data_IF_473140813908
#
_entry.id   IF_473140813908
#
_cell.length_a   1.000
_cell.length_b   1.000
_cell.length_c   1.000
_cell.angle_alpha   90.00
_cell.angle_beta   90.00
_cell.angle_gamma   90.00
#
_symmetry.space_group_name_H-M   'P 1'
#
loop_
_entity.id
_entity.type
_entity.pdbx_description
1 polymer ?
#
# COMPACT_ATOMS: atom_id res chain seq x y z
N UNK A 1 3.45 -21.70 29.44
CA UNK A 1 3.47 -22.09 28.02
C UNK A 1 5.23 -21.89 27.26
N UNK A 2 5.46 -22.89 26.74
CA UNK A 2 6.28 -22.71 26.21
C UNK A 2 5.94 -22.57 24.60
N UNK A 3 6.65 -21.74 23.92
CA UNK A 3 7.13 -21.68 22.45
C UNK A 3 7.99 -20.56 22.18
N UNK A 4 9.13 -21.16 21.93
CA UNK A 4 10.37 -20.64 21.38
C UNK A 4 10.32 -20.08 20.60
N UNK A 5 10.57 -18.53 20.21
CA UNK A 5 10.92 -17.94 19.02
C UNK A 5 12.41 -18.03 18.71
N UNK A 6 12.82 -17.89 17.81
CA UNK A 6 14.38 -17.85 17.53
C UNK A 6 15.38 -16.39 18.15
N UNK A 7 14.18 -15.61 18.52
CA UNK A 7 14.83 -14.20 19.00
C UNK A 7 15.63 -13.22 18.26
N UNK A 8 14.88 -13.10 16.71
CA UNK A 8 15.02 -12.10 15.89
C UNK A 8 14.86 -10.64 16.47
N UNK A 9 14.35 -10.23 16.66
CA UNK A 9 13.11 -9.27 17.74
C UNK A 9 14.55 -8.52 18.65
N UNK A 10 14.57 -10.21 19.41
CA UNK A 10 15.49 -9.65 20.49
C UNK A 10 17.12 -9.97 19.73
N UNK A 11 17.78 -10.22 18.87
CA UNK A 11 18.62 -9.66 17.83
C UNK A 11 19.15 -8.20 17.41
N UNK A 12 17.68 -7.85 16.87
CA UNK A 12 17.62 -5.87 16.21
C UNK A 12 17.56 -5.20 17.31
N UNK A 13 16.64 -5.63 18.38
CA UNK A 13 16.61 -5.11 19.49
C UNK A 13 18.62 -4.97 20.22
N UNK A 14 19.08 -5.73 20.19
CA UNK A 14 20.09 -5.75 20.70
C UNK A 14 21.26 -5.09 19.57
N UNK A 15 20.83 -5.06 18.84
CA UNK A 15 22.07 -4.27 17.63
C UNK A 15 21.56 -2.61 17.66
N UNK A 16 20.42 -2.25 17.36
CA UNK A 16 19.95 -0.66 17.68
C UNK A 16 19.84 -0.15 19.05
N UNK A 17 19.26 -0.77 20.13
CA UNK A 17 19.14 -0.63 21.37
C UNK A 17 19.82 -0.62 22.52
N UNK A 18 20.88 -2.11 22.05
CA UNK A 18 21.53 -2.23 23.21
C UNK A 18 20.55 -2.90 24.13
N UNK A 19 19.32 -3.24 24.17
CA UNK A 19 18.61 -3.82 24.79
C UNK A 19 17.96 -5.11 24.83
N UNK A 20 18.58 -6.01 25.99
CA UNK A 20 17.69 -7.10 26.03
C UNK A 20 16.76 -6.93 26.96
N UNK A 21 15.48 -8.04 26.90
CA UNK A 21 14.50 -8.12 27.69
C UNK A 21 13.69 -9.43 27.84
N UNK A 22 13.57 -10.14 29.78
CA UNK A 22 13.32 -11.44 29.34
C UNK A 22 11.91 -11.70 29.45
N UNK A 23 10.94 -10.33 28.88
CA UNK A 23 9.09 -10.60 29.01
C UNK A 23 9.21 -11.05 27.61
N UNK A 24 8.89 -12.32 27.36
CA UNK A 24 8.43 -12.69 26.08
C UNK A 24 7.22 -12.27 26.10
N UNK A 25 6.88 -11.28 25.15
CA UNK A 25 5.86 -11.13 23.80
C UNK A 25 5.86 -11.82 22.41
N UNK A 26 4.65 -12.28 21.87
CA UNK A 26 4.92 -12.91 20.60
C UNK A 26 4.58 -11.72 19.90
N UNK A 27 5.81 -12.14 18.75
CA UNK A 27 5.14 -10.70 17.64
C UNK A 27 4.13 -10.87 16.10
N UNK A 28 3.25 -10.12 16.36
CA UNK A 28 2.39 -9.95 15.85
C UNK A 28 2.40 -8.86 14.62
N UNK A 29 1.57 -9.55 13.21
CA UNK A 29 2.63 -8.58 12.30
C UNK A 29 4.23 -8.73 11.97
N UNK A 30 4.86 -7.65 12.20
CA UNK A 30 6.55 -7.59 12.28
C UNK A 30 6.89 -6.34 13.03
N UNK A 31 8.03 -5.94 12.79
CA UNK A 31 8.70 -4.64 14.22
C UNK A 31 9.61 -3.98 12.86
N UNK A 32 10.00 -2.64 12.84
CA UNK A 32 11.15 -1.72 12.44
C UNK A 32 12.33 -0.42 12.88
N UNK A 33 12.66 -1.02 13.06
CA UNK A 33 13.92 -0.19 13.61
C UNK A 33 15.56 0.31 12.56
N UNK A 34 15.68 1.85 12.13
CA UNK A 34 16.73 2.30 11.70
C UNK A 34 17.75 2.33 12.26
N UNK A 35 19.54 1.97 11.90
CA UNK A 35 20.38 2.73 12.47
C UNK A 35 21.74 2.88 10.95
N UNK A 36 22.10 4.16 11.85
CA UNK A 36 23.29 4.62 10.82
C UNK A 36 24.37 3.26 11.51
N UNK A 37 25.12 3.10 9.61
CA UNK A 37 26.80 2.24 10.66
C UNK A 37 28.01 2.54 9.34
N UNK A 38 29.00 2.89 9.68
CA UNK A 38 29.65 3.05 8.60
C UNK A 38 30.45 1.55 8.24
N UNK A 39 30.35 1.60 6.50
CA UNK A 39 30.71 0.04 6.15
C UNK A 39 31.82 0.70 4.91
N UNK A 40 32.95 0.11 4.96
CA UNK A 40 33.91 0.63 3.82
C UNK A 40 33.91 2.10 3.93
N UNK A 41 34.04 3.15 4.93
CA UNK A 41 34.05 4.44 4.66
C UNK A 41 32.85 5.24 4.04
N UNK A 42 31.81 4.48 3.80
CA UNK A 42 30.02 5.03 3.75
C UNK A 42 29.55 5.00 4.93
N UNK A 43 28.94 6.36 5.08
CA UNK A 43 27.79 6.20 6.12
C UNK A 43 26.50 5.50 5.51
N UNK A 44 25.50 4.59 5.61
CA UNK A 44 24.49 3.78 5.42
C UNK A 44 23.60 4.01 6.73
N UNK A 45 22.34 4.00 6.04
CA UNK A 45 21.21 4.08 6.96
C UNK A 45 20.78 2.60 6.92
N UNK A 46 21.03 1.67 7.85
CA UNK A 46 20.63 0.32 7.58
C UNK A 46 19.06 0.22 8.18
N UNK A 47 17.89 0.20 7.28
CA UNK A 47 16.60 -0.28 7.65
C UNK A 47 16.50 -1.52 8.48
N UNK A 48 15.95 -1.88 9.56
CA UNK A 48 16.27 -3.20 10.27
C UNK A 48 14.65 -3.37 10.56
N UNK A 49 14.60 -4.97 10.48
CA UNK A 49 13.38 -4.68 10.23
C UNK A 49 13.25 -6.60 11.17
N UNK A 50 11.64 -6.76 11.49
CA UNK A 50 11.56 -8.31 12.28
C UNK A 50 10.03 -8.92 12.23
N UNK A 51 9.99 -10.49 11.24
CA UNK A 51 9.27 -11.25 11.18
C UNK A 51 8.49 -11.76 11.90
N UNK A 52 7.06 -12.18 12.22
CA UNK A 52 6.13 -13.03 12.73
C UNK A 52 6.58 -14.48 12.19
N UNK A 53 7.36 -15.30 12.50
CA UNK A 53 8.18 -16.58 12.38
C UNK A 53 7.61 -17.99 12.62
N UNK A 54 5.97 -17.47 12.39
CA UNK A 54 5.44 -19.23 12.88
C UNK A 54 4.33 -19.84 12.10
N UNK A 55 4.73 -20.96 12.08
CA UNK A 55 3.87 -21.82 11.21
C UNK A 55 2.59 -22.09 10.38
N UNK A 56 1.62 -20.90 11.32
CA UNK A 56 0.66 -20.60 11.25
C UNK A 56 0.02 -19.54 10.29
N UNK A 57 1.09 -18.38 10.03
CA UNK A 57 0.77 -17.34 9.32
C UNK A 57 1.57 -17.71 7.99
N UNK A 58 1.37 -18.83 7.18
CA UNK A 58 2.18 -18.72 5.87
C UNK A 58 1.77 -17.61 4.92
N UNK A 59 1.36 -16.13 5.05
CA UNK A 59 0.53 -15.90 4.28
C UNK A 59 1.27 -13.72 4.90
N UNK A 60 2.36 -13.70 5.54
CA UNK A 60 2.83 -12.49 5.05
C UNK A 60 3.27 -12.06 3.92
N UNK A 61 1.90 -10.81 3.36
CA UNK A 61 2.12 -10.70 2.17
C UNK A 61 3.64 -10.52 1.16
N UNK A 62 3.35 -10.85 -0.35
CA UNK A 62 4.72 -10.49 -1.15
C UNK A 62 5.06 -9.33 -1.31
N UNK A 63 4.35 -8.02 -0.76
CA UNK A 63 4.99 -6.94 -0.65
C UNK A 63 5.83 -7.19 0.19
N UNK A 64 5.99 -7.84 1.36
CA UNK A 64 7.22 -7.57 2.44
C UNK A 64 9.11 -8.28 2.12
N UNK A 65 8.69 -8.74 1.24
CA UNK A 65 10.02 -9.36 0.70
C UNK A 65 10.81 -8.94 -0.38
N UNK A 66 10.06 -8.06 -1.28
CA UNK A 66 10.49 -7.31 -2.79
C UNK A 66 11.34 -6.49 -2.52
N UNK A 67 12.66 -6.07 -2.84
CA UNK A 67 13.40 -5.09 -2.67
C UNK A 67 14.49 -4.92 -1.86
N UNK A 68 14.48 -5.96 -1.07
CA UNK A 68 15.49 -6.48 -0.20
C UNK A 68 16.98 -6.61 -0.51
N UNK A 69 17.70 -5.99 0.39
CA UNK A 69 19.36 -5.94 -0.61
C UNK A 69 19.77 -7.40 0.41
N UNK A 70 19.31 -7.53 1.39
CA UNK A 70 20.00 -8.98 1.99
C UNK A 70 19.18 -9.54 2.58
N UNK A 71 18.92 -10.93 2.90
CA UNK A 71 18.14 -11.93 4.22
C UNK A 71 18.55 -12.38 4.84
N UNK A 72 18.48 -12.54 6.12
CA UNK A 72 19.06 -12.67 7.33
C UNK A 72 17.84 -14.33 7.86
N UNK A 73 18.93 -15.25 8.41
CA UNK A 73 17.83 -16.33 8.05
C UNK A 73 18.46 -16.70 9.97
N UNK A 74 17.40 -17.05 10.75
CA UNK A 74 17.71 -17.38 12.02
C UNK A 74 17.42 -18.08 12.19
N UNK A 75 17.92 -18.84 13.60
CA UNK A 75 17.48 -20.43 14.27
C UNK A 75 17.82 -20.36 15.44
N UNK A 76 17.14 -21.08 16.37
CA UNK A 76 17.66 -21.87 17.61
C UNK A 76 18.75 -22.32 18.19
N UNK A 77 19.86 -22.23 18.58
CA UNK A 77 21.04 -23.67 18.89
C UNK A 77 20.39 -24.56 19.48
N UNK A 78 19.52 -24.32 20.44
CA UNK A 78 19.15 -25.40 21.18
C UNK A 78 17.53 -25.99 20.68
N UNK A 79 17.15 -26.10 19.41
CA UNK A 79 15.94 -25.82 18.68
C UNK A 79 16.30 -26.71 17.55
N UNK A 80 16.31 -27.65 17.13
CA UNK A 80 16.73 -28.68 15.49
C UNK A 80 15.48 -28.18 14.91
N UNK A 81 14.37 -28.03 15.20
CA UNK A 81 13.42 -28.02 14.62
C UNK A 81 13.29 -26.88 13.74
N UNK A 82 13.91 -25.64 14.45
CA UNK A 82 13.86 -24.43 13.84
C UNK A 82 15.48 -24.19 13.07
N UNK A 83 16.26 -25.14 13.30
CA UNK A 83 17.32 -25.01 12.03
C UNK A 83 16.93 -25.91 10.99
N UNK A 84 16.09 -26.92 10.69
CA UNK A 84 15.45 -27.56 9.83
C UNK A 84 14.62 -26.87 8.85
N UNK A 85 14.06 -26.28 9.51
CA UNK A 85 13.10 -25.03 8.46
C UNK A 85 13.59 -23.49 7.30
N UNK A 86 14.76 -24.02 7.66
CA UNK A 86 15.73 -22.53 7.27
C UNK A 86 15.83 -22.89 5.52
N UNK A 87 16.17 -23.68 5.14
CA UNK A 87 15.55 -24.38 3.61
C UNK A 87 14.02 -23.87 3.24
N UNK A 88 12.96 -24.20 3.95
CA UNK A 88 11.58 -23.63 3.19
C UNK A 88 11.81 -21.70 3.32
N UNK A 89 12.30 -21.69 4.42
CA UNK A 89 12.66 -20.12 4.21
C UNK A 89 13.32 -19.65 3.49
N UNK A 90 14.32 -20.37 3.14
CA UNK A 90 15.21 -19.34 2.04
C UNK A 90 14.49 -19.38 0.58
N UNK A 91 13.59 -21.12 0.63
CA UNK A 91 13.70 -21.24 -0.80
C UNK A 91 12.08 -20.17 -0.72
N UNK A 92 11.44 -19.70 0.54
CA UNK A 92 9.62 -19.10 -0.05
C UNK A 92 10.47 -18.01 -0.14
N UNK A 93 11.59 -17.33 0.72
CA UNK A 93 11.97 -15.97 0.45
C UNK A 93 12.47 -15.67 -1.38
N UNK A 94 12.95 -16.77 -1.26
CA UNK A 94 13.50 -16.75 -3.30
C UNK A 94 12.39 -16.24 -4.05
N UNK A 95 11.04 -17.14 -3.89
CA UNK A 95 9.86 -17.10 -4.30
C UNK A 95 9.22 -15.66 -4.32
N UNK A 96 8.93 -14.97 -3.37
CA UNK A 96 8.21 -14.02 -2.93
C UNK A 96 9.33 -12.37 -3.28
N UNK A 97 10.54 -12.59 -2.92
CA UNK A 97 11.15 -11.36 -2.92
C UNK A 97 11.60 -11.20 -4.67
N UNK A 98 11.64 -12.63 -5.28
CA UNK A 98 11.96 -12.32 -7.32
C UNK A 98 13.02 -11.31 -7.25
N UNK A 99 14.37 -11.66 -6.35
CA UNK A 99 15.01 -10.70 -6.78
C UNK A 99 16.03 -11.18 -8.17
N UNK A 100 16.52 -10.21 -8.66
CA UNK A 100 17.26 -10.26 -9.84
C UNK A 100 18.36 -11.18 -10.27
N UNK A 101 18.89 -11.59 -9.56
CA UNK A 101 19.73 -12.59 -9.08
C UNK A 101 19.54 -13.71 -8.11
N UNK A 102 18.82 -14.41 -8.25
CA UNK A 102 18.23 -15.50 -7.08
C UNK A 102 19.24 -16.44 -6.56
N UNK A 103 20.35 -16.67 -6.94
CA UNK A 103 21.57 -17.27 -7.29
C UNK A 103 22.81 -16.92 -6.22
N UNK A 104 22.81 -15.70 -6.74
CA UNK A 104 24.04 -14.74 -5.86
C UNK A 104 23.36 -14.02 -4.87
N UNK A 105 21.79 -13.88 -4.42
CA UNK A 105 21.35 -12.94 -4.04
C UNK A 105 22.06 -13.44 -2.23
N UNK A 106 21.90 -12.51 -1.35
CA UNK A 106 22.94 -12.21 -0.17
C UNK A 106 22.38 -12.58 0.27
N UNK A 107 22.33 -13.80 1.68
CA UNK A 107 21.84 -14.16 2.63
C UNK A 107 22.99 -14.02 3.51
N UNK A 108 22.56 -14.06 5.28
CA UNK A 108 23.49 -14.08 6.45
C UNK A 108 22.48 -15.19 7.39
N UNK A 109 23.39 -15.95 8.30
CA UNK A 109 22.63 -17.69 8.61
C UNK A 109 23.17 -16.42 10.32
N UNK A 110 22.22 -16.93 11.39
CA UNK A 110 22.64 -16.58 12.60
C UNK A 110 21.85 -17.75 13.71
N UNK A 111 22.43 -17.98 14.16
CA UNK A 111 22.97 -19.32 15.28
C UNK A 111 22.43 -18.51 16.88
N UNK A 112 21.38 -18.63 17.03
CA UNK A 112 21.17 -17.43 18.32
C UNK A 112 20.91 -18.35 19.81
N UNK A 113 21.59 -17.66 20.51
CA UNK A 113 21.03 -18.13 21.99
C UNK A 113 22.14 -19.17 22.21
N UNK A 114 23.30 -19.06 22.16
CA UNK A 114 24.80 -19.40 22.73
C UNK A 114 24.95 -19.34 24.07
N UNK A 115 23.77 -18.57 24.94
CA UNK A 115 23.93 -17.87 26.30
C UNK A 115 23.65 -18.84 27.19
N UNK A 116 23.08 -20.20 26.46
CA UNK A 116 22.24 -21.32 26.86
C UNK A 116 23.06 -22.07 27.45
N UNK A 117 23.13 -22.85 28.36
CA UNK A 117 24.07 -24.10 28.86
C UNK A 117 24.02 -24.91 27.40
N UNK A 118 25.60 -25.34 27.07
CA UNK A 118 26.27 -26.29 26.05
C UNK A 118 25.08 -27.61 26.15
N UNK A 119 25.26 -28.07 27.36
CA UNK A 119 24.17 -29.29 27.09
C UNK A 119 22.78 -29.91 26.95
N UNK A 120 22.14 -28.16 26.46
CA UNK A 120 20.84 -28.04 25.85
C UNK A 120 20.67 -27.52 23.84
N UNK A 121 22.14 -27.32 23.48
CA UNK A 121 22.43 -27.60 22.42
C UNK A 121 21.43 -28.63 21.70
N UNK A 122 21.23 -28.43 20.66
CA UNK A 122 20.64 -29.21 19.36
C UNK A 122 21.53 -29.32 18.32
N UNK A 123 21.94 -28.15 17.98
CA UNK A 123 22.61 -27.98 16.58
C UNK A 123 24.28 -27.61 16.47
N UNK A 124 25.20 -28.36 16.12
CA UNK A 124 26.69 -28.45 16.64
C UNK A 124 26.51 -27.13 15.09
N UNK A 125 27.82 -25.96 15.76
CA UNK A 125 28.15 -25.04 14.69
C UNK A 125 28.90 -25.99 13.32
N UNK A 126 29.15 -27.00 13.49
CA UNK A 126 29.82 -27.85 12.43
C UNK A 126 28.42 -28.27 11.33
N UNK A 127 27.44 -28.12 11.68
CA UNK A 127 26.46 -28.52 11.36
C UNK A 127 25.48 -27.60 10.28
N UNK A 128 25.75 -26.62 11.27
CA UNK A 128 25.01 -25.26 10.65
C UNK A 128 26.13 -24.84 9.82
N UNK A 129 27.67 -24.35 9.82
CA UNK A 129 28.80 -24.59 8.39
C UNK A 129 28.40 -25.34 7.60
N UNK A 130 28.26 -26.91 7.60
CA UNK A 130 28.19 -27.15 6.54
C UNK A 130 26.60 -27.25 5.36
N UNK A 131 26.05 -26.96 6.52
CA UNK A 131 24.78 -26.46 5.45
C UNK A 131 24.85 -25.23 4.65
N UNK A 132 25.54 -24.02 5.15
CA UNK A 132 25.41 -23.22 4.75
C UNK A 132 26.85 -22.76 3.46
N UNK A 133 27.72 -23.59 3.94
CA UNK A 133 28.70 -24.32 2.46
C UNK A 133 27.76 -24.64 1.26
N UNK A 134 26.36 -25.46 1.75
CA UNK A 134 26.47 -26.43 0.63
C UNK A 134 24.96 -25.55 -0.19
N UNK A 135 24.58 -24.52 0.73
CA UNK A 135 23.90 -23.51 -0.11
C UNK A 135 24.31 -22.33 -0.53
N UNK A 136 26.28 -22.49 -1.14
CA UNK A 136 26.42 -21.55 -1.81
C UNK A 136 27.14 -20.83 -0.50
N UNK A 137 28.22 -21.08 0.11
CA UNK A 137 28.98 -20.41 1.14
C UNK A 137 28.51 -19.41 1.98
N UNK A 138 27.26 -19.46 2.68
CA UNK A 138 26.54 -18.34 3.14
C UNK A 138 27.45 -17.98 4.38
N UNK A 139 27.64 -16.55 4.83
CA UNK A 139 28.13 -16.11 6.37
C UNK A 139 27.28 -16.71 7.48
N UNK A 140 27.97 -17.18 8.21
CA UNK A 140 27.05 -17.36 9.97
C UNK A 140 28.06 -17.24 10.79
N UNK A 141 27.23 -16.38 11.64
CA UNK A 141 27.23 -16.82 12.84
C UNK A 141 26.49 -17.13 14.28
N UNK A 142 27.30 -17.43 15.43
CA UNK A 142 26.73 -17.62 16.49
C UNK A 142 26.57 -16.77 17.31
N UNK A 143 25.22 -15.97 18.02
CA UNK A 143 25.16 -14.64 18.25
C UNK A 143 24.15 -14.99 19.80
N UNK A 144 24.41 -14.06 20.61
CA UNK A 144 23.66 -14.29 21.65
C UNK A 144 22.81 -12.47 21.92
N UNK A 145 21.91 -12.72 21.57
CA UNK A 145 21.02 -11.74 22.20
C UNK A 145 20.81 -10.97 23.20
N UNK A 146 21.24 -12.04 24.18
CA UNK A 146 21.38 -11.52 25.56
C UNK A 146 22.90 -10.90 26.18
N UNK A 147 23.45 -11.90 25.92
CA UNK A 147 24.80 -11.47 26.33
C UNK A 147 25.60 -10.81 24.87
N UNK A 148 25.02 -9.94 23.69
CA UNK A 148 25.42 -9.20 22.94
C UNK A 148 26.49 -10.05 22.28
N UNK A 149 26.89 -11.21 22.00
CA UNK A 149 27.83 -12.02 21.81
C UNK A 149 27.67 -12.28 20.13
N UNK A 150 28.49 -11.70 19.32
CA UNK A 150 28.84 -11.55 18.02
C UNK A 150 27.71 -10.44 17.01
N UNK A 151 26.66 -9.95 18.08
CA UNK A 151 25.81 -9.15 17.22
C UNK A 151 26.52 -8.12 16.15
N UNK A 152 27.22 -6.95 16.88
CA UNK A 152 27.30 -6.01 15.98
C UNK A 152 28.41 -6.47 14.80
N UNK A 153 29.04 -7.72 14.72
CA UNK A 153 29.74 -8.02 13.64
C UNK A 153 28.89 -8.77 12.24
N UNK A 154 28.13 -9.89 12.78
CA UNK A 154 27.08 -10.13 12.27
C UNK A 154 26.25 -9.35 10.96
N UNK A 155 25.70 -8.39 12.31
CA UNK A 155 24.93 -6.46 11.50
C UNK A 155 25.76 -6.15 10.44
N UNK A 156 27.36 -6.21 10.74
CA UNK A 156 27.92 -5.13 10.41
C UNK A 156 28.62 -5.78 8.64
N UNK A 157 28.25 -7.53 8.68
CA UNK A 157 28.55 -8.09 7.43
C UNK A 157 27.52 -8.40 6.95
N UNK A 158 25.99 -8.23 7.20
CA UNK A 158 24.54 -8.18 6.37
C UNK A 158 24.99 -6.61 5.61
N UNK A 159 25.50 -5.54 6.16
CA UNK A 159 25.42 -4.11 5.55
C UNK A 159 26.50 -4.30 4.67
N UNK A 160 27.56 -5.10 5.12
CA UNK A 160 28.99 -5.01 3.79
C UNK A 160 28.04 -6.11 2.64
N UNK A 161 27.59 -6.96 2.71
CA UNK A 161 27.14 -7.65 1.42
C UNK A 161 25.92 -7.64 1.09
N UNK A 162 24.85 -6.34 1.64
CA UNK A 162 23.98 -5.63 0.64
C UNK A 162 24.48 -4.39 0.08
N UNK A 163 25.56 -3.95 0.53
CA UNK A 163 26.26 -2.86 -0.51
C UNK A 163 27.20 -3.33 -1.49
N UNK A 164 26.94 -4.53 -1.76
CA UNK A 164 28.11 -5.38 -2.82
C UNK A 164 26.78 -5.80 -4.16
N UNK A 165 25.85 -5.18 -4.38
CA UNK A 165 25.01 -5.75 -5.04
C UNK A 165 24.85 -4.67 -5.92
N UNK A 166 25.30 -3.12 -5.59
CA UNK A 166 25.17 -2.18 -6.56
C UNK A 166 26.21 -1.13 -7.42
N UNK A 167 26.11 -1.16 -8.47
CA UNK A 167 26.97 0.08 -9.24
C UNK A 167 26.23 1.75 -9.38
N UNK A 168 26.54 2.45 -8.83
CA UNK A 168 26.54 4.46 -9.18
C UNK A 168 24.94 4.53 -8.75
N UNK A 169 24.81 4.44 -8.12
CA UNK A 169 23.39 5.78 -7.46
C UNK A 169 23.61 5.96 -6.05
N UNK A 170 22.80 6.89 -5.77
CA UNK A 170 22.79 7.01 -3.75
C UNK A 170 22.45 6.69 -3.14
N UNK A 171 22.74 6.23 -2.18
CA UNK A 171 22.58 4.96 -1.23
C UNK A 171 21.42 4.88 -0.31
N UNK A 172 20.98 3.89 -0.34
CA UNK A 172 19.63 3.85 0.60
C UNK A 172 20.02 2.18 0.93
N UNK A 173 19.62 1.35 2.17
CA UNK A 173 19.98 0.22 2.54
C UNK A 173 18.86 -0.02 3.00
N UNK A 174 17.82 -1.22 2.76
CA UNK A 174 16.90 -2.01 3.06
C UNK A 174 16.52 -3.46 3.56
N UNK A 175 16.53 -3.93 4.76
CA UNK A 175 16.57 -5.22 5.36
C UNK A 175 15.21 -5.71 5.90
N UNK A 176 14.35 -6.24 5.04
CA UNK A 176 12.64 -6.39 5.18
C UNK A 176 12.18 -7.01 6.10
N UNK A 177 11.18 -6.78 7.04
CA UNK A 177 10.43 -7.26 8.10
C UNK A 177 9.05 -6.64 8.93
N UNK A 178 8.02 -6.70 8.01
CA UNK A 178 6.90 -5.15 8.24
C UNK A 178 6.05 -4.78 9.80
N UNK A 179 6.61 -3.03 10.16
CA UNK A 179 5.47 -2.80 10.93
C UNK A 179 4.00 -2.87 11.51
N UNK A 180 3.70 -1.96 12.14
CA UNK A 180 3.71 -0.28 12.91
C UNK A 180 2.31 -0.46 14.21
N UNK A 181 2.37 0.36 14.72
CA UNK A 181 2.84 2.04 14.74
C UNK A 181 2.29 2.34 16.36
N UNK A 182 1.93 3.28 17.12
CA UNK A 182 2.36 5.29 16.89
C UNK A 182 2.74 5.48 18.26
N UNK A 183 2.89 7.16 18.47
CA UNK A 183 3.28 7.89 17.48
C UNK A 183 3.78 9.63 17.70
N UNK A 184 4.29 10.40 16.88
CA UNK A 184 4.56 11.57 17.20
C UNK A 184 6.00 12.39 18.22
N UNK A 185 6.53 13.31 17.47
CA UNK A 185 7.05 14.31 16.36
C UNK A 185 7.86 14.30 16.37
N UNK A 186 8.88 15.11 15.61
CA UNK A 186 10.02 15.64 15.09
C UNK A 186 10.55 16.46 14.65
N UNK A 187 11.61 17.17 14.63
CA UNK A 187 12.28 18.50 14.36
C UNK A 187 12.96 18.43 12.71
N UNK A 188 12.26 19.16 12.19
CA UNK A 188 12.72 20.18 10.51
C UNK A 188 14.35 19.76 10.21
N UNK A 189 14.65 20.13 9.31
CA UNK A 189 13.80 19.56 7.41
C UNK A 189 14.22 19.31 6.61
N UNK A 190 13.86 18.78 5.60
CA UNK A 190 13.90 19.29 3.98
C UNK A 190 12.42 19.95 3.95
N UNK A 191 11.94 20.88 2.96
CA UNK A 191 11.03 20.90 3.12
C UNK A 191 9.71 20.54 2.61
N UNK A 192 8.73 20.07 2.98
CA UNK A 192 7.50 19.57 2.82
C UNK A 192 7.40 19.45 1.35
N UNK A 193 6.43 17.97 0.75
CA UNK A 193 6.35 18.12 -0.58
C UNK A 193 4.80 18.97 -0.37
N UNK A 194 4.61 20.31 -0.96
CA UNK A 194 3.44 21.20 -0.79
C UNK A 194 2.65 20.38 -2.09
N UNK A 195 1.84 19.91 -1.65
CA UNK A 195 0.32 19.20 -2.12
C UNK A 195 -0.10 19.67 -2.63
N UNK A 196 -0.26 19.80 -3.85
CA UNK A 196 -1.08 20.55 -5.09
C UNK A 196 -2.43 21.23 -4.85
N UNK A 197 -2.75 22.46 -4.44
CA UNK A 197 -4.06 22.76 -4.75
C UNK A 197 -5.30 22.44 -4.89
N UNK A 198 -6.32 22.20 -4.49
CA UNK A 198 -7.14 21.66 -5.42
C UNK A 198 -7.70 22.68 -6.62
N UNK A 199 -8.14 22.09 -7.87
CA UNK A 199 -8.22 22.96 -8.72
C UNK A 199 -9.96 22.41 -8.99
N UNK A 200 -10.85 24.05 -8.50
CA UNK A 200 -12.30 23.79 -8.79
C UNK A 200 -12.66 23.96 -9.86
N UNK A 201 -13.67 23.67 -10.90
CA UNK A 201 -13.94 23.88 -11.82
C UNK A 201 -15.23 23.78 -11.68
N UNK A 202 -15.99 25.32 -12.11
CA UNK A 202 -17.77 25.43 -11.75
C UNK A 202 -17.77 25.81 -13.22
N UNK A 203 -19.24 25.03 -13.35
CA UNK A 203 -20.14 24.99 -14.74
C UNK A 203 -21.16 25.38 -14.90
N UNK A 204 -22.17 26.15 -15.66
CA UNK A 204 -23.37 26.67 -15.65
C UNK A 204 -24.68 26.20 -16.05
N UNK A 205 -24.02 24.81 -16.54
CA UNK A 205 -24.91 23.97 -16.79
C UNK A 205 -24.47 22.59 -16.15
N UNK A 206 -25.11 21.24 -16.15
CA UNK A 206 -24.83 19.83 -15.86
C UNK A 206 -24.44 19.36 -17.35
N UNK A 207 -25.05 19.92 -18.58
CA UNK A 207 -24.54 19.67 -19.69
C UNK A 207 -23.01 20.11 -20.35
N UNK A 208 -23.01 20.82 -19.74
CA UNK A 208 -21.39 21.86 -19.55
C UNK A 208 -20.45 20.85 -18.78
N UNK A 209 -20.72 20.21 -17.66
CA UNK A 209 -20.04 19.88 -16.86
C UNK A 209 -19.78 18.06 -16.92
N UNK A 210 -20.97 17.60 -17.52
CA UNK A 210 -20.67 16.41 -18.58
C UNK A 210 -19.36 15.96 -19.70
N UNK A 211 -19.53 17.21 -20.08
CA UNK A 211 -18.87 17.16 -21.49
C UNK A 211 -17.80 17.98 -21.05
N UNK A 212 -17.11 18.47 -20.13
CA UNK A 212 -15.89 18.84 -19.58
C UNK A 212 -15.05 17.90 -19.35
N UNK A 213 -16.04 17.16 -18.29
CA UNK A 213 -15.58 16.06 -17.58
C UNK A 213 -15.26 14.85 -18.40
N UNK A 214 -16.16 14.58 -19.23
CA UNK A 214 -15.53 13.51 -20.61
C UNK A 214 -14.58 14.15 -21.17
N UNK A 215 -14.21 15.63 -21.59
CA UNK A 215 -12.83 15.83 -22.14
C UNK A 215 -11.84 15.92 -21.09
N UNK A 216 -11.98 15.87 -19.79
CA UNK A 216 -11.15 15.86 -18.58
C UNK A 216 -10.28 14.30 -19.11
N UNK A 217 -11.11 13.74 -19.11
CA UNK A 217 -10.94 11.96 -19.35
C UNK A 217 -10.43 11.37 -19.75
N UNK A 218 -11.08 12.16 -21.13
CA UNK A 218 -10.62 11.57 -22.78
C UNK A 218 -8.62 12.15 -22.40
N UNK A 219 -8.79 13.04 -22.43
CA UNK A 219 -7.45 14.03 -22.33
C UNK A 219 -6.44 12.51 -21.14
N UNK A 220 -6.70 12.44 -20.34
CA UNK A 220 -6.34 11.81 -18.93
C UNK A 220 -5.93 10.21 -19.70
N UNK A 221 -7.15 10.02 -20.15
CA UNK A 221 -6.87 8.32 -20.52
C UNK A 221 -5.46 8.58 -21.85
N UNK A 222 -5.81 9.43 -22.76
CA UNK A 222 -4.64 9.18 -23.80
C UNK A 222 -3.00 9.65 -23.34
N UNK A 223 -2.74 10.39 -22.53
CA UNK A 223 -1.62 10.91 -21.62
C UNK A 223 -1.38 9.15 -21.36
N UNK A 224 -1.93 7.94 -20.38
CA UNK A 224 -1.64 7.14 -19.63
C UNK A 224 -1.16 6.03 -20.93
N UNK A 225 -2.56 6.22 -22.09
CA UNK A 225 -2.54 4.55 -23.43
C UNK A 225 -0.79 5.26 -23.91
N UNK A 226 -0.58 6.59 -24.12
CA UNK A 226 0.45 6.98 -24.64
C UNK A 226 1.47 7.00 -23.93
N UNK A 227 1.71 6.79 -22.60
CA UNK A 227 3.13 6.46 -21.58
C UNK A 227 3.17 5.12 -21.43
N UNK A 228 2.29 4.47 -20.98
CA UNK A 228 2.04 3.43 -20.36
C UNK A 228 1.26 1.91 -20.77
N UNK A 229 0.53 2.22 -22.36
CA UNK A 229 -0.07 1.26 -23.12
C UNK A 229 -1.55 0.99 -22.47
N UNK A 230 -1.80 1.50 -21.37
CA UNK A 230 -3.41 1.59 -20.83
C UNK A 230 -3.52 2.31 -19.87
N UNK A 231 -5.20 2.60 -19.68
CA UNK A 231 -5.42 3.36 -18.56
C UNK A 231 -6.22 2.39 -17.51
N UNK A 232 -5.73 3.29 -16.14
CA UNK A 232 -6.60 2.91 -15.08
C UNK A 232 -6.89 3.77 -13.96
N UNK A 233 -8.11 3.36 -14.04
CA UNK A 233 -9.29 4.26 -13.53
C UNK A 233 -10.02 3.47 -12.23
N UNK A 234 -10.45 4.64 -11.28
CA UNK A 234 -11.30 3.63 -10.24
C UNK A 234 -12.60 5.25 -10.22
N UNK A 235 -13.80 4.12 -10.23
CA UNK A 235 -15.04 4.83 -9.92
C UNK A 235 -15.49 4.48 -8.66
N UNK A 236 -15.86 5.51 -7.77
CA UNK A 236 -17.28 5.07 -6.86
C UNK A 236 -18.39 5.07 -7.49
N UNK A 237 -19.32 4.92 -5.92
CA UNK A 237 -20.93 4.95 -6.58
C UNK A 237 -21.64 6.13 -6.90
N UNK A 238 -23.10 6.10 -6.18
CA UNK A 238 -24.05 7.36 -6.44
C UNK A 238 -24.06 7.95 -7.39
N UNK A 239 -24.23 9.30 -7.97
CA UNK A 239 -24.56 10.18 -9.08
C UNK A 239 -23.53 9.73 -9.96
N UNK A 240 -22.29 9.60 -10.10
CA UNK A 240 -21.14 9.53 -10.61
C UNK A 240 -21.12 8.88 -11.51
N UNK A 241 -21.72 7.30 -11.90
CA UNK A 241 -21.46 6.65 -13.06
C UNK A 241 -22.94 7.56 -14.69
N UNK A 242 -23.61 8.10 -13.90
CA UNK A 242 -24.79 8.93 -15.03
C UNK A 242 -24.07 10.15 -15.21
N UNK A 243 -23.17 10.86 -14.77
CA UNK A 243 -22.46 11.69 -15.15
C UNK A 243 -21.62 11.33 -16.36
N UNK A 244 -21.13 9.97 -16.30
CA UNK A 244 -20.04 9.78 -16.99
C UNK A 244 -20.43 9.52 -18.49
N UNK A 245 -22.21 9.18 -18.71
CA UNK A 245 -22.52 9.60 -20.44
C UNK A 245 -22.11 10.10 -21.07
N UNK A 246 -21.49 11.01 -21.11
CA UNK A 246 -20.62 11.83 -22.05
C UNK A 246 -19.87 11.67 -22.96
N UNK A 247 -19.13 10.36 -22.21
CA UNK A 247 -18.05 9.61 -22.59
C UNK A 247 -18.94 9.27 -24.31
N UNK A 248 -19.33 8.45 -23.70
CA UNK A 248 -20.47 7.47 -25.11
C UNK A 248 -20.22 8.59 -26.12
N UNK A 249 -20.53 9.73 -25.81
CA UNK A 249 -20.59 10.68 -27.13
C UNK A 249 -19.38 11.70 -27.69
N UNK A 250 -18.04 11.03 -27.05
CA UNK A 250 -17.17 11.37 -27.59
C UNK A 250 -16.33 10.27 -28.58
N UNK A 251 -15.55 10.78 -29.66
CA UNK A 251 -15.46 10.05 -30.14
C UNK A 251 -13.37 9.83 -29.67
N UNK A 252 -12.48 8.53 -30.20
CA UNK A 252 -10.92 8.72 -29.58
C UNK A 252 -10.95 7.75 -28.19
N UNK A 253 -11.83 7.55 -27.91
CA UNK A 253 -11.97 6.57 -26.54
C UNK A 253 -11.41 5.58 -26.76
N UNK A 254 -10.71 4.80 -26.25
CA UNK A 254 -9.56 3.57 -26.24
C UNK A 254 -10.45 2.35 -25.38
N UNK A 255 -11.54 2.31 -25.67
CA UNK A 255 -12.09 1.05 -23.92
C UNK A 255 -11.43 0.05 -24.35
N UNK A 256 -10.72 -0.99 -24.82
CA UNK A 256 -10.32 -2.15 -24.91
C UNK A 256 -8.73 -1.83 -24.57
N UNK A 257 -8.27 -0.67 -24.17
CA UNK A 257 -7.47 0.35 -22.91
C UNK A 257 -7.73 0.26 -21.56
N UNK A 258 -9.20 0.11 -21.02
CA UNK A 258 -9.26 0.90 -20.04
C UNK A 258 -9.72 -0.28 -18.90
N UNK A 259 -8.72 -0.22 -17.84
CA UNK A 259 -8.99 -0.88 -17.00
C UNK A 259 -9.63 -0.29 -15.06
N UNK A 260 -11.09 -0.96 -15.29
CA UNK A 260 -11.69 -0.51 -14.50
C UNK A 260 -11.57 -0.79 -13.06
N UNK A 261 -12.14 0.02 -11.86
CA UNK A 261 -12.08 -0.36 -10.43
C UNK A 261 -12.99 0.07 -10.03
N UNK A 262 -13.53 0.01 -8.47
CA UNK A 262 -14.07 0.29 -7.33
C UNK A 262 -13.83 1.35 -6.39
N UNK A 263 -13.39 2.16 -5.63
CA UNK A 263 -13.28 2.87 -5.32
C UNK A 263 -13.69 2.94 -3.82
N UNK A 264 -15.24 2.23 -4.10
CA UNK A 264 -16.16 1.55 -2.45
C UNK A 264 -17.01 0.59 -3.55
N UNK A 265 -17.47 -0.67 -3.03
CA UNK A 265 -18.51 -1.60 -3.06
C UNK A 265 -18.90 -2.15 -1.73
N UNK A 266 -20.37 -2.34 -2.18
CA UNK A 266 -21.02 -2.66 -1.04
C UNK A 266 -20.96 -4.45 -0.85
N UNK A 267 -21.26 -4.89 0.09
CA UNK A 267 -21.10 -6.34 0.36
C UNK A 267 -22.27 -6.81 -0.15
N UNK A 268 -23.01 -6.92 -1.61
CA UNK A 268 -23.95 -7.79 -1.81
C UNK A 268 -23.43 -7.89 -2.99
N UNK A 269 -24.53 -9.12 -4.00
CA UNK A 269 -24.14 -9.90 -5.03
C UNK A 269 -23.99 -8.12 -6.54
N UNK A 270 -23.77 -8.74 -7.34
CA UNK A 270 -22.90 -7.65 -8.31
C UNK A 270 -24.27 -7.30 -9.51
N UNK A 271 -25.28 -7.94 -9.12
CA UNK A 271 -26.77 -8.12 -9.65
C UNK A 271 -27.78 -7.20 -8.75
N UNK A 272 -27.26 -6.75 -7.74
CA UNK A 272 -28.41 -6.18 -6.20
C UNK A 272 -28.12 -4.62 -6.74
N UNK A 273 -29.30 -3.93 -6.73
CA UNK A 273 -29.77 -2.39 -6.57
C UNK A 273 -28.46 -1.67 -5.83
N UNK A 274 -28.26 -2.08 -4.82
CA UNK A 274 -27.09 -1.59 -3.83
C UNK A 274 -25.75 -1.35 -4.67
N UNK A 275 -25.23 -2.50 -5.31
CA UNK A 275 -23.78 -2.53 -5.96
C UNK A 275 -23.83 -1.14 -7.03
N UNK A 276 -22.68 -1.27 -6.77
CA UNK A 276 -22.15 0.09 -7.47
C UNK A 276 -21.36 -0.34 -9.08
N UNK A 277 -21.31 -1.89 -9.13
CA UNK A 277 -20.95 -2.66 -9.88
C UNK A 277 -22.38 -2.36 -10.90
N UNK A 278 -23.22 -2.81 -10.07
CA UNK A 278 -24.98 -3.05 -11.15
C UNK A 278 -25.03 -1.60 -11.28
N UNK A 279 -25.03 -0.70 -10.74
CA UNK A 279 -24.96 0.77 -11.06
C UNK A 279 -24.22 1.08 -12.18
N UNK A 280 -23.01 0.60 -12.35
CA UNK A 280 -21.72 1.00 -13.50
C UNK A 280 -22.25 0.31 -14.77
N UNK A 281 -22.65 -0.94 -14.92
CA UNK A 281 -22.89 -1.98 -15.72
C UNK A 281 -24.36 -1.22 -16.41
N UNK A 282 -25.51 -0.67 -15.67
CA UNK A 282 -26.87 -0.44 -15.85
C UNK A 282 -26.59 0.89 -17.10
N UNK A 283 -26.14 1.95 -16.12
CA UNK A 283 -26.01 3.12 -16.73
C UNK A 283 -24.81 3.67 -17.54
N UNK A 284 -23.64 2.96 -17.40
CA UNK A 284 -22.19 3.29 -18.20
C UNK A 284 -21.82 2.29 -19.03
N UNK A 285 -21.97 0.90 -18.68
CA UNK A 285 -20.99 -0.12 -18.97
C UNK A 285 -21.76 -0.71 -20.45
N UNK A 286 -23.29 -0.87 -20.50
CA UNK A 286 -24.17 -1.26 -21.32
C UNK A 286 -24.09 -0.18 -22.74
N UNK A 287 -23.03 0.98 -22.64
CA UNK A 287 -23.20 2.03 -23.69
C UNK A 287 -21.78 1.61 -24.27
N UNK A 288 -20.71 0.96 -23.77
CA UNK A 288 -19.85 1.05 -24.00
C UNK A 288 -18.89 0.03 -24.14
N UNK A 289 -17.72 0.02 -24.53
CA UNK A 289 -16.78 -1.30 -25.09
C UNK A 289 -15.61 -1.36 -24.45
N UNK A 290 -15.83 -1.67 -23.27
CA UNK A 290 -14.94 -2.03 -21.99
C UNK A 290 -15.15 -3.74 -21.88
N UNK A 291 -13.41 -4.13 -22.21
CA UNK A 291 -13.81 -5.88 -22.16
C UNK A 291 -14.11 -6.17 -20.84
N UNK A 292 -15.16 -7.28 -20.67
CA UNK A 292 -15.09 -7.49 -18.63
C UNK A 292 -13.95 -7.65 -18.27
N UNK A 293 -13.12 -8.58 -18.57
CA UNK A 293 -12.29 -9.11 -17.94
C UNK A 293 -10.92 -7.64 -17.50
N UNK A 294 -11.31 -6.64 -18.30
CA UNK A 294 -11.12 -5.37 -17.66
C UNK A 294 -11.57 -4.52 -16.25
N UNK A 295 -12.73 -4.82 -16.33
CA UNK A 295 -13.48 -4.44 -15.19
C UNK A 295 -13.03 -5.16 -13.77
N UNK A 296 -12.80 -4.80 -13.07
CA UNK A 296 -11.51 -5.80 -11.60
C UNK A 296 -13.15 -5.33 -10.81
N UNK A 297 -14.00 -6.71 -10.77
CA UNK A 297 -14.48 -6.52 -9.18
C UNK A 297 -14.55 -7.01 -7.61
N UNK A 298 -15.22 -7.25 -6.92
CA UNK A 298 -15.03 -7.66 -5.51
C UNK A 298 -15.42 -9.31 -6.16
N UNK A 299 -14.72 -10.15 -5.05
CA UNK A 299 -14.78 -11.48 -5.39
C UNK A 299 -16.19 -11.72 -4.64
N UNK A 300 -17.26 -12.08 -5.36
CA UNK A 300 -18.84 -12.76 -4.53
C UNK A 300 -18.98 -13.91 -4.06
N UNK A 301 -18.01 -14.70 -4.25
CA UNK A 301 -17.80 -16.38 -3.61
C UNK A 301 -17.04 -15.99 -1.96
N UNK A 302 -16.55 -14.62 -1.47
CA UNK A 302 -16.61 -14.44 -0.22
C UNK A 302 -16.74 -13.31 0.12
N UNK A 303 -18.22 -13.36 -0.04
CA UNK A 303 -19.39 -12.04 0.81
C UNK A 303 -19.54 -12.24 2.14
N UNK A 304 -19.28 -13.24 3.04
CA UNK A 304 -19.62 -13.92 4.03
C UNK A 304 -18.44 -13.38 4.60
N UNK A 305 -17.17 -13.19 4.17
CA UNK A 305 -15.84 -12.95 4.92
C UNK A 305 -15.75 -11.56 4.41
N UNK A 306 -15.80 -10.29 5.13
CA UNK A 306 -15.21 -9.33 4.71
C UNK A 306 -13.97 -8.96 4.19
N UNK A 307 -13.14 -9.45 5.33
CA UNK A 307 -11.78 -9.04 5.69
C UNK A 307 -10.76 -10.04 4.46
N UNK A 308 -11.10 -11.24 3.78
CA UNK A 308 -11.05 -11.66 2.64
C UNK A 308 -11.40 -11.18 1.70
N UNK A 309 -12.39 -10.72 1.14
CA UNK A 309 -12.57 -10.08 0.45
C UNK A 309 -12.34 -8.49 -0.05
N UNK A 310 -11.57 -8.21 1.04
CA UNK A 310 -10.77 -6.92 1.16
C UNK A 310 -9.53 -7.77 0.75
N UNK A 311 -9.08 -8.49 1.19
CA UNK A 311 -7.68 -9.03 0.60
C UNK A 311 -7.34 -9.53 -0.78
N UNK A 312 -8.30 -10.06 -0.75
CA UNK A 312 -8.89 -10.36 -2.41
C UNK A 312 -8.87 -9.73 -3.37
N UNK A 313 -9.11 -8.04 -2.67
CA UNK A 313 -9.38 -6.94 -3.97
C UNK A 313 -8.18 -6.26 -3.88
N UNK A 314 -7.61 -6.43 -2.68
CA UNK A 314 -5.90 -5.58 -3.04
C UNK A 314 -4.77 -6.80 -3.58
N UNK A 315 -5.30 -8.27 -3.40
CA UNK A 315 -4.57 -9.18 -4.27
C UNK A 315 -4.72 -8.86 -5.85
N UNK A 316 -5.89 -8.14 -6.44
CA UNK A 316 -6.24 -8.13 -7.46
C UNK A 316 -5.30 -6.88 -8.16
N UNK A 317 -5.57 -5.71 -7.34
CA UNK A 317 -4.24 -4.58 -7.24
C UNK A 317 -3.13 -4.56 -7.38
N UNK A 318 -2.80 -5.31 -6.26
CA UNK A 318 -1.02 -5.68 -6.09
C UNK A 318 -0.87 -6.60 -7.22
N UNK A 319 -1.64 -7.59 -8.03
CA UNK A 319 -1.49 -8.07 -9.67
C UNK A 319 -0.92 -7.33 -10.65
N UNK A 320 -1.74 -6.26 -10.87
CA UNK A 320 -2.51 -5.13 -11.83
C UNK A 320 -1.47 -4.37 -11.97
N UNK A 321 -0.89 -4.20 -10.58
CA UNK A 321 0.01 -2.28 -10.24
C UNK A 321 1.38 -2.67 -9.82
N UNK A 322 2.14 -4.38 -9.96
CA UNK A 322 3.40 -4.40 -9.75
C UNK A 322 3.98 -4.23 -10.88
N UNK A 323 4.77 -2.90 -10.82
CA UNK A 323 5.98 -2.84 -11.93
C UNK A 323 7.06 -3.20 -11.41
N UNK A 324 8.53 -2.86 -12.51
CA UNK A 324 9.66 -3.28 -11.86
C UNK A 324 10.44 -2.00 -11.14
N UNK A 325 9.82 -0.87 -10.99
CA UNK A 325 9.53 0.01 -10.08
C UNK A 325 8.64 0.33 -8.82
N UNK A 326 9.17 0.31 -7.45
CA UNK A 326 8.21 0.00 -6.44
C UNK A 326 7.49 1.07 -5.60
N UNK A 327 6.41 1.31 -6.08
CA UNK A 327 5.75 1.91 -5.70
C UNK A 327 4.44 1.14 -4.32
N UNK A 328 4.65 1.98 -2.91
CA UNK A 328 4.47 1.76 -1.63
C UNK A 328 2.85 0.82 -1.66
N UNK A 329 2.39 1.90 -2.59
CA UNK A 329 0.98 2.52 -3.30
C UNK A 329 0.32 2.32 -4.78
N UNK A 330 -0.67 2.02 -5.36
CA UNK A 330 -0.84 1.59 -6.60
C UNK A 330 -1.32 2.92 -7.37
N UNK A 331 -0.34 3.64 -8.11
CA UNK A 331 -0.54 4.63 -8.78
C UNK A 331 -1.47 4.31 -10.28
N UNK A 332 -2.97 4.60 -9.80
CA UNK A 332 -4.52 4.96 -10.83
C UNK A 332 -3.92 6.57 -11.87
N UNK A 333 -4.06 6.50 -13.10
CA UNK A 333 -4.50 7.01 -13.86
C UNK A 333 -5.21 8.46 -13.34
N UNK A 334 -6.36 7.87 -12.84
CA UNK A 334 -7.79 8.62 -12.25
C UNK A 334 -8.61 7.83 -11.39
N UNK A 335 -8.56 8.61 -9.98
CA UNK A 335 -9.99 8.21 -8.94
C UNK A 335 -10.72 9.30 -9.59
N UNK A 336 -12.51 8.82 -9.80
CA UNK A 336 -13.46 9.30 -9.74
C UNK A 336 -14.26 9.11 -8.52
N UNK A 337 -14.36 10.37 -7.82
CA UNK A 337 -14.92 10.59 -6.66
C UNK A 337 -16.66 11.36 -6.64
N UNK A 338 -17.39 10.58 -6.08
CA UNK A 338 -18.74 11.28 -5.19
C UNK A 338 -18.40 11.98 -3.56
N UNK A 339 -19.02 13.11 -3.80
CA UNK A 339 -19.00 13.41 -2.01
C UNK A 339 -20.60 13.60 -1.85
N UNK A 340 -20.62 12.66 -0.58
CA UNK A 340 -22.01 12.89 0.17
C UNK A 340 -22.44 14.09 0.49
N UNK A 341 -24.10 14.42 1.49
CA UNK A 341 -24.42 15.52 2.33
C UNK A 341 -23.53 15.64 3.93
N UNK A 342 -22.57 14.60 3.76
CA UNK A 342 -21.82 14.91 5.20
C UNK A 342 -20.27 14.63 4.70
N UNK A 343 -20.07 15.12 3.65
CA UNK A 343 -18.50 15.13 3.14
C UNK A 343 -17.68 14.19 3.25
N UNK A 344 -18.43 12.26 3.45
CA UNK A 344 -18.08 11.13 3.09
C UNK A 344 -17.31 10.91 1.67
N UNK A 345 -16.42 10.46 1.29
CA UNK A 345 -16.56 9.82 -0.04
C UNK A 345 -15.87 8.28 -0.23
N UNK A 346 -16.02 7.83 -1.23
CA UNK A 346 -15.72 6.28 -0.88
C UNK A 346 -16.91 5.70 -0.04
N UNK A 347 -16.12 4.70 0.93
CA UNK A 347 -16.90 4.10 2.22
C UNK A 347 -15.94 4.99 3.28
N UNK A 348 -15.06 5.82 3.25
CA UNK A 348 -14.57 7.26 3.88
C UNK A 348 -15.64 7.86 4.88
N UNK A 349 -16.43 7.62 6.19
CA UNK A 349 -17.21 8.22 6.66
C UNK A 349 -16.49 9.31 7.69
N UNK A 350 -17.37 10.08 7.89
CA UNK A 350 -16.71 10.93 9.05
C UNK A 350 -17.04 10.92 10.73
N UNK A 351 -15.91 10.79 11.52
CA UNK A 351 -15.77 10.42 12.93
C UNK A 351 -15.39 8.90 12.66
N UNK A 352 -15.25 8.29 11.76
CA UNK A 352 -14.99 6.86 11.28
C UNK A 352 -13.90 6.41 11.81
N UNK A 353 -13.51 5.40 12.27
CA UNK A 353 -12.13 5.42 13.00
C UNK A 353 -11.03 4.51 11.46
N UNK A 354 -11.30 4.24 10.76
CA UNK A 354 -10.90 3.96 9.19
C UNK A 354 -10.26 4.94 8.52
N UNK A 355 -11.00 6.10 9.16
CA UNK A 355 -10.14 7.94 8.48
C UNK A 355 -8.54 7.59 9.19
N UNK A 356 -8.34 6.59 9.90
CA UNK A 356 -6.79 6.67 10.54
C UNK A 356 -6.15 5.53 9.59
N UNK A 357 -6.72 4.95 8.78
CA UNK A 357 -5.74 4.06 8.29
C UNK A 357 -4.49 4.87 7.28
N UNK A 358 -3.71 4.12 7.24
CA UNK A 358 -2.54 4.58 6.62
C UNK A 358 -1.46 3.83 6.01
N UNK A 359 -1.74 2.36 6.19
CA UNK A 359 -0.86 1.06 5.89
C UNK A 359 -1.63 0.07 4.60
N UNK A 360 -3.10 0.13 4.71
CA UNK A 360 -3.37 -0.83 4.08
C UNK A 360 -3.93 -0.06 2.91
N UNK A 361 -4.52 -1.10 1.44
CA UNK A 361 -4.79 -0.49 0.80
C UNK A 361 -5.97 -0.49 0.41
N UNK A 362 -7.04 -1.71 0.70
CA UNK A 362 -8.33 -2.13 1.06
C UNK A 362 -8.69 -2.22 1.95
N UNK A 363 -9.91 -1.79 2.57
CA UNK A 363 -10.40 -2.02 4.11
C UNK A 363 -11.39 -2.11 3.97
N UNK A 364 -12.00 -3.27 4.92
CA UNK A 364 -13.49 -3.50 5.08
C UNK A 364 -14.07 -2.26 6.06
N UNK A 365 -15.40 -2.50 6.03
CA UNK A 365 -16.52 -1.58 6.64
C UNK A 365 -17.29 -2.34 7.24
N UNK A 366 -17.56 -2.42 8.57
CA UNK A 366 -19.11 -3.29 8.79
C UNK A 366 -20.21 -2.46 9.37
N UNK A 367 -19.97 -1.49 9.61
CA UNK A 367 -20.72 -0.54 10.14
C UNK A 367 -20.92 0.99 9.95
N UNK A 368 -20.72 1.07 8.79
CA UNK A 368 -21.15 2.30 7.57
C UNK A 368 -22.60 2.75 8.27
N UNK A 369 -23.01 4.34 8.66
CA UNK A 369 -23.72 5.05 9.06
C UNK A 369 -24.83 5.06 7.69
N UNK A 370 -24.62 4.72 6.81
CA UNK A 370 -25.64 3.95 5.31
C UNK A 370 -25.96 3.11 4.76
N UNK A 371 -26.85 2.56 4.48
CA UNK A 371 -27.23 0.94 4.12
C UNK A 371 -26.51 0.67 2.37
N UNK A 372 -26.27 -0.23 2.80
CA UNK A 372 -25.88 -1.72 3.36
C UNK A 372 -24.67 -1.24 4.14
N UNK A 373 -24.69 -1.24 5.60
CA UNK A 373 -23.42 -0.54 5.98
C UNK A 373 -22.31 -1.57 6.09
N UNK A 374 -22.00 -3.23 5.64
CA UNK A 374 -21.03 -3.54 4.95
C UNK A 374 -20.43 -3.42 3.39
N UNK A 375 -18.97 -2.72 3.63
CA UNK A 375 -18.61 -2.38 2.60
C UNK A 375 -17.16 -2.26 2.28
N UNK A 376 -16.52 -2.62 1.43
CA UNK A 376 -15.17 -2.41 1.26
C UNK A 376 -14.38 -1.55 0.37
N UNK A 377 -13.57 -0.38 0.62
CA UNK A 377 -13.30 1.17 0.17
C UNK A 377 -11.43 0.84 -0.08
N UNK A 378 -11.35 2.08 -1.08
CA UNK A 378 -9.52 2.47 -0.72
C UNK A 378 -9.45 3.09 0.16
N UNK A 379 -8.48 2.96 1.09
CA UNK A 379 -7.98 3.86 2.01
C UNK A 379 -7.35 5.13 1.34
N UNK A 380 -7.67 6.06 2.34
CA UNK A 380 -6.69 7.43 1.98
C UNK A 380 -5.02 7.22 1.40
N UNK A 381 -4.19 6.22 1.78
CA UNK A 381 -2.97 6.03 1.16
C UNK A 381 -3.34 6.11 -0.36
N UNK A 382 -4.43 5.16 -0.56
CA UNK A 382 -4.69 4.70 -1.94
C UNK A 382 -4.76 6.00 -2.97
N UNK A 383 -5.89 6.59 -2.27
CA UNK A 383 -6.85 7.61 -3.09
C UNK A 383 -5.61 8.97 -3.52
N UNK A 384 -4.64 8.88 -1.79
CA UNK A 384 -3.81 9.77 -2.21
C UNK A 384 -2.29 9.65 -3.16
N UNK A 385 -2.46 8.44 -3.87
CA UNK A 385 -1.14 8.11 -4.67
C UNK A 385 -1.53 7.93 -5.58
N UNK A 386 -3.12 8.53 -6.47
CA UNK A 386 -3.35 8.26 -7.49
C UNK A 386 -2.34 9.90 -8.50
N UNK A 387 -2.25 10.07 -9.90
CA UNK A 387 -1.43 11.10 -10.45
C UNK A 387 -2.63 12.13 -10.51
N UNK A 388 -3.58 11.51 -11.16
CA UNK A 388 -5.24 12.66 -10.87
C UNK A 388 -6.30 12.02 -10.15
N UNK A 389 -6.77 12.90 -9.02
CA UNK A 389 -8.33 12.68 -8.97
C UNK A 389 -9.42 13.82 -8.86
N UNK A 390 -10.17 13.19 -9.17
CA UNK A 390 -11.05 14.52 -9.27
C UNK A 390 -12.79 13.84 -8.76
N UNK A 391 -13.24 15.05 -7.98
CA UNK A 391 -14.55 15.00 -7.38
C UNK A 391 -15.23 15.10 -8.38
N UNK A 392 -16.27 14.76 -8.18
CA UNK A 392 -17.73 15.22 -9.06
C UNK A 392 -18.91 15.33 -8.48
N UNK A 393 -19.61 16.88 -8.19
CA UNK A 393 -20.54 16.97 -7.60
C UNK A 393 -21.76 18.20 -7.83
N UNK A 394 -22.85 17.94 -8.34
CA UNK A 394 -23.55 18.44 -8.93
C UNK A 394 -25.14 18.35 -8.17
N UNK A 395 -25.70 19.71 -9.15
CA UNK A 395 -27.02 20.16 -8.03
C UNK A 395 -27.02 20.54 -6.57
N UNK A 396 -28.07 21.65 -6.22
CA UNK A 396 -28.12 22.40 -4.93
C UNK A 396 -27.80 21.67 -3.47
N UNK A 397 -28.20 20.47 -3.37
CA UNK A 397 -27.52 19.82 -2.21
C UNK A 397 -26.17 19.31 -1.93
N UNK A 398 -25.47 19.70 -3.01
CA UNK A 398 -24.33 19.76 -2.41
C UNK A 398 -23.19 20.88 -1.86
N UNK A 399 -24.04 22.33 -1.78
CA UNK A 399 -23.89 23.49 -1.55
C UNK A 399 -23.06 23.73 -0.41
N UNK A 400 -23.79 23.45 1.00
CA UNK A 400 -23.04 23.88 2.21
C UNK A 400 -21.64 22.84 2.17
N UNK A 401 -22.31 21.30 2.09
CA UNK A 401 -20.87 20.06 2.46
C UNK A 401 -20.15 21.22 1.45
N UNK A 402 -19.98 21.49 0.16
CA UNK A 402 -18.68 21.86 -0.85
C UNK A 402 -17.89 23.09 -0.29
N UNK A 403 -18.49 23.95 0.01
CA UNK A 403 -18.46 24.87 0.94
C UNK A 403 -17.77 24.35 2.09
N UNK A 404 -18.02 23.81 3.02
CA UNK A 404 -17.54 23.39 4.61
C UNK A 404 -16.14 22.02 4.03
N UNK A 405 -15.73 21.36 2.45
CA UNK A 405 -15.00 21.01 2.24
C UNK A 405 -13.91 21.71 1.73
N UNK A 406 -14.12 22.33 1.26
CA UNK A 406 -13.01 23.50 0.43
C UNK A 406 -12.54 25.14 0.96
N UNK A 407 -13.41 25.86 1.68
CA UNK A 407 -13.68 26.57 2.30
C UNK A 407 -12.75 26.83 3.84
N UNK A 408 -13.21 25.33 4.25
CA UNK A 408 -12.86 25.35 5.95
C UNK A 408 -12.51 23.80 6.03
N UNK A 409 -11.20 23.55 5.21
CA UNK A 409 -10.82 21.93 5.05
C UNK A 409 -10.05 21.07 6.82
N UNK A 410 -9.83 22.89 7.35
CA UNK A 410 -9.52 22.17 8.74
C UNK A 410 -10.83 21.59 9.65
N UNK A 411 -12.08 21.27 9.30
CA UNK A 411 -12.97 20.75 9.84
C UNK A 411 -12.80 19.17 9.63
N UNK A 412 -11.40 18.45 9.06
CA UNK A 412 -11.29 17.42 8.33
C UNK A 412 -12.41 16.65 8.22
N UNK A 413 -13.35 16.92 7.21
CA UNK A 413 -14.06 15.57 6.36
C UNK A 413 -13.82 15.27 5.65
N UNK A 414 -13.59 14.18 5.44
CA UNK A 414 -13.34 12.91 4.90
C UNK A 414 -12.83 13.68 3.04
N UNK A 415 -13.43 14.05 2.62
CA UNK A 415 -13.31 14.96 0.85
C UNK A 415 -12.37 15.90 1.33
N UNK A 416 -12.15 16.46 2.51
CA UNK A 416 -10.94 17.78 2.31
C UNK A 416 -9.87 16.56 2.87
N UNK A 417 -9.74 15.71 3.08
CA UNK A 417 -8.32 15.19 3.53
C UNK A 417 -8.08 14.39 2.14
N UNK A 418 -8.68 13.76 0.81
CA UNK A 418 -8.04 13.95 -0.28
C UNK A 418 -7.24 14.99 -1.00
N UNK A 419 -5.96 14.11 -0.77
CA UNK A 419 -4.89 15.73 -1.23
C UNK A 419 -3.63 14.75 -1.93
N UNK A 420 -3.65 14.41 -3.07
CA UNK A 420 -2.79 13.38 -3.97
C UNK A 420 -1.39 14.71 -3.47
N UNK A 421 -0.54 13.52 -3.11
CA UNK A 421 0.92 13.80 -2.70
C UNK A 421 1.64 14.05 -3.68
N UNK A 422 1.57 13.48 -5.18
CA UNK A 422 2.32 13.50 -6.12
C UNK A 422 1.41 13.37 -7.56
N UNK A 423 0.45 13.90 -7.11
CA UNK A 423 -0.52 14.14 -8.45
C UNK A 423 -1.82 15.33 -7.71
N UNK A 424 -2.49 15.55 -8.98
CA UNK A 424 -3.40 16.99 -8.94
C UNK A 424 -4.82 16.43 -8.34
N UNK A 425 -5.06 17.08 -7.53
CA UNK A 425 -7.10 17.09 -6.85
C UNK A 425 -7.49 18.37 -7.70
N UNK A 426 -8.63 17.74 -8.57
CA UNK A 426 -9.40 18.35 -9.12
C UNK A 426 -11.20 18.21 -8.71
N UNK A 427 -11.83 19.56 -8.89
CA UNK A 427 -13.14 19.86 -8.80
C UNK A 427 -14.07 19.85 -9.26
N UNK A 428 -15.21 19.13 -10.28
CA UNK A 428 -15.95 19.02 -11.38
C UNK A 428 -17.34 19.52 -10.65
N UNK A 429 -17.59 20.62 -11.14
CA UNK A 429 -19.18 21.65 -10.25
C UNK A 429 -19.84 21.93 -10.91
N UNK A 430 -21.08 21.94 -10.90
CA UNK A 430 -22.04 23.13 -11.24
C UNK A 430 -22.63 24.23 -10.55
N UNK A 431 -22.63 25.37 -11.23
CA UNK A 431 -23.21 26.71 -10.27
C UNK A 431 -23.99 26.31 -9.08
N UNK A 432 -24.59 25.80 -9.43
CA UNK A 432 -25.95 25.58 -8.47
C UNK A 432 -25.42 24.80 -7.21
N UNK A 433 -24.28 23.40 -7.79
CA UNK A 433 -23.14 22.75 -6.17
C UNK A 433 -22.53 23.68 -5.80
N UNK A 434 -21.50 24.78 -6.38
CA UNK A 434 -20.73 25.97 -6.01
C UNK A 434 -21.32 26.89 -5.67
N UNK A 435 -22.69 27.39 -5.60
CA UNK A 435 -23.49 28.65 -5.43
C UNK A 435 -22.51 29.07 -4.03
N UNK A 436 -22.49 28.28 -2.78
CA UNK A 436 -22.43 28.96 -1.81
C UNK A 436 -20.19 28.90 -1.25
N UNK A 437 -19.47 28.12 -2.14
CA UNK A 437 -18.52 28.05 -2.10
C UNK A 437 -17.65 29.39 -2.30
N UNK A 438 -16.51 29.90 -1.51
CA UNK A 438 -15.89 31.19 -1.80
C UNK A 438 -14.71 30.90 -2.69
N UNK A 439 -13.94 29.45 -2.61
CA UNK A 439 -12.85 28.75 -3.06
C UNK A 439 -12.55 29.72 -4.87
N UNK A 440 -11.19 29.91 -4.95
CA UNK A 440 -11.26 30.40 -6.32
C UNK A 440 -11.09 29.57 -7.17
N UNK A 441 -12.57 29.78 -8.18
CA UNK A 441 -13.34 28.68 -9.02
C UNK A 441 -11.95 29.16 -10.25
N UNK A 442 -11.18 28.10 -10.96
CA UNK A 442 -10.82 28.44 -12.21
C UNK A 442 -11.36 28.32 -13.19
N UNK A 443 -10.86 28.25 -14.45
CA UNK A 443 -11.18 28.32 -16.18
C UNK A 443 -10.88 27.23 -16.57
N UNK A 444 -12.03 25.94 -16.34
CA UNK A 444 -11.56 24.94 -17.56
C UNK A 444 -11.06 24.71 -18.88
N UNK A 445 -9.70 24.27 -19.09
CA UNK A 445 -9.35 24.39 -20.24
C UNK A 445 -8.10 23.12 -20.58
N UNK A 446 -8.61 22.12 -21.82
CA UNK A 446 -7.80 21.01 -21.84
C UNK A 446 -5.96 21.45 -22.22
N UNK A 447 -5.50 22.90 -22.44
CA UNK A 447 -4.36 22.98 -22.29
C UNK A 447 -2.79 22.88 -20.80
N UNK A 448 -4.33 22.76 -20.33
CA UNK A 448 -3.44 23.13 -18.72
C UNK A 448 -3.86 21.78 -17.99
N UNK A 449 -4.06 20.26 -18.09
CA UNK A 449 -4.24 19.31 -17.93
C UNK A 449 -3.38 18.08 -18.22
#
# INVERSE_FOLDING_TARGET
MKFNSVGKTSLMNQYVNKRFSNQYKATIGADFLTKEVMVDDRLVTMQLWDTAGQERFQSLGVAFYRGADCCVLVYDVNSTKSFDTLGGWRDEFLIQASPRDPDNFPFVVLGNKIDVEESKRQVTQKRAMAWCQSKGNIPYFETSAKEAINVEQAFQTIAKNALQQEADVELQIILYFSERDPPVKPPLMPSTPVTANPILYSFSTSGELVDSLAKFILKTQKDAIDKKGRFTIALSGGSLPKQLKGLVEHDGIKWEKWHVYYADERVVPLDHPDSNHYLCATEFYSKTGIPAANIHTIDINVLDDIEELADRYEQQLIVQFASKDSARFPIFDLILLGMGPDGHTASLFPNHELLQETDRWIAPIEDSPKPPSKRITFTFPVINHAAKVAFVAAGEGKQDTLHDVLDKPEEGLPSSRVRPVHGQLYWFTDDAASKKTLYPKSIFSLDKL
#
